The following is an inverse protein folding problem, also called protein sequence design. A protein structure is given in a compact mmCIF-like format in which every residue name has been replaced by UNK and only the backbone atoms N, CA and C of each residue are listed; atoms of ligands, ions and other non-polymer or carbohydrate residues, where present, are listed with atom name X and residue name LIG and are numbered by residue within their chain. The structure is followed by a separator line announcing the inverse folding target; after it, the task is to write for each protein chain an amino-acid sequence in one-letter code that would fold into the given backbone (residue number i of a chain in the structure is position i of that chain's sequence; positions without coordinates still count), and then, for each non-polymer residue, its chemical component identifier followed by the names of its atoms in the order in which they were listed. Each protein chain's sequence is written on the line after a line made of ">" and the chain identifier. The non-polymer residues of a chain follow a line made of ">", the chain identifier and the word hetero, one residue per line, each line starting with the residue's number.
data_IF_475008303029
#
_entry.id   IF_475008303029
#
_cell.length_a   1.000
_cell.length_b   1.000
_cell.length_c   1.000
_cell.angle_alpha   90.00
_cell.angle_beta   90.00
_cell.angle_gamma   90.00
#
_symmetry.space_group_name_H-M   'P 1'
#
loop_
_entity.id
_entity.type
_entity.pdbx_description
1 polymer ?
#
# COMPACT_ATOMS: atom_id res chain seq x y z
N UNK A 1 54.97 -15.28 23.34
CA UNK A 1 53.32 -16.26 23.90
C UNK A 1 52.42 -15.09 24.35
N UNK A 2 51.33 -15.08 24.20
CA UNK A 2 50.52 -13.93 25.17
C UNK A 2 49.39 -15.10 25.69
N UNK A 3 49.38 -14.95 27.05
CA UNK A 3 48.61 -15.83 27.73
C UNK A 3 46.99 -15.60 27.51
N UNK A 4 46.51 -16.93 27.97
CA UNK A 4 45.37 -17.18 27.61
C UNK A 4 43.64 -16.61 28.18
N UNK A 5 44.41 -15.93 29.71
CA UNK A 5 43.81 -14.69 29.77
C UNK A 5 43.81 -13.46 29.35
N UNK A 6 44.83 -12.93 28.50
CA UNK A 6 44.59 -11.76 27.34
C UNK A 6 43.49 -12.52 26.07
N UNK A 7 43.51 -13.31 25.84
CA UNK A 7 43.19 -13.19 24.58
C UNK A 7 41.18 -13.41 25.47
N UNK A 8 40.68 -14.07 26.30
CA UNK A 8 39.46 -14.27 26.85
C UNK A 8 39.18 -12.47 27.43
N UNK A 9 39.55 -11.84 27.62
CA UNK A 9 39.51 -10.27 27.95
C UNK A 9 39.26 -9.68 26.64
N UNK A 10 40.09 -9.88 25.39
CA UNK A 10 39.69 -8.99 24.55
C UNK A 10 38.34 -9.50 23.60
N UNK A 11 38.36 -10.95 24.08
CA UNK A 11 36.88 -11.67 23.29
C UNK A 11 35.48 -10.97 23.97
N UNK A 12 35.71 -10.59 25.20
CA UNK A 12 34.49 -10.18 26.46
C UNK A 12 34.47 -8.73 25.62
N UNK A 13 35.63 -8.02 25.07
CA UNK A 13 35.35 -6.36 24.84
C UNK A 13 34.57 -6.23 23.31
N UNK A 14 35.40 -7.45 22.65
CA UNK A 14 34.85 -7.51 21.04
C UNK A 14 33.35 -7.41 21.49
N UNK A 15 32.78 -8.46 22.11
CA UNK A 15 31.55 -8.98 22.18
C UNK A 15 30.75 -7.77 22.84
N UNK A 16 30.75 -7.24 24.07
CA UNK A 16 29.87 -6.39 24.69
C UNK A 16 29.81 -4.57 23.15
N UNK A 17 31.16 -5.03 22.87
CA UNK A 17 31.19 -3.78 21.73
C UNK A 17 29.96 -4.33 20.65
N UNK A 18 29.58 -5.05 19.96
CA UNK A 18 28.62 -5.85 19.24
C UNK A 18 27.22 -5.30 19.65
N UNK A 19 27.35 -6.15 21.33
CA UNK A 19 25.61 -5.47 22.02
C UNK A 19 25.36 -4.66 21.94
N UNK A 20 26.23 -3.26 22.80
CA UNK A 20 26.25 -2.06 22.55
C UNK A 20 25.83 -1.47 20.80
N UNK A 21 26.17 -1.49 19.74
CA UNK A 21 26.43 -1.87 18.78
C UNK A 21 24.75 -1.90 17.94
N UNK A 22 24.03 -3.36 18.60
CA UNK A 22 22.77 -3.69 18.47
C UNK A 22 21.44 -3.22 19.20
N UNK A 23 21.44 -2.26 20.30
CA UNK A 23 21.24 -1.42 20.98
C UNK A 23 20.67 -0.22 20.59
N UNK A 24 21.57 0.32 19.74
CA UNK A 24 21.71 2.02 19.75
C UNK A 24 21.22 1.67 18.69
N UNK A 25 20.71 0.62 17.28
CA UNK A 25 20.33 0.44 15.73
C UNK A 25 18.61 -0.04 16.52
N UNK A 26 18.26 -0.80 17.60
CA UNK A 26 16.80 -1.10 18.15
C UNK A 26 16.39 0.19 18.66
N UNK A 27 17.03 1.35 18.82
CA UNK A 27 15.85 2.24 19.42
C UNK A 27 16.21 3.70 18.68
N UNK A 28 16.27 3.45 17.53
CA UNK A 28 16.91 4.48 16.54
C UNK A 28 15.86 3.57 15.38
N UNK A 29 15.14 2.40 15.40
CA UNK A 29 15.07 1.91 14.15
C UNK A 29 13.07 2.50 14.33
N UNK A 30 12.46 2.88 15.32
CA UNK A 30 10.73 3.63 14.85
C UNK A 30 11.39 4.63 13.88
N UNK A 31 12.32 5.21 14.02
CA UNK A 31 12.48 6.68 12.88
C UNK A 31 12.82 6.13 11.61
N UNK A 32 13.81 4.97 11.52
CA UNK A 32 14.02 5.10 9.88
C UNK A 32 13.11 3.72 9.12
N UNK A 33 12.21 3.00 10.01
CA UNK A 33 11.44 2.81 9.13
C UNK A 33 10.07 3.27 8.81
N UNK A 34 10.08 4.47 10.08
CA UNK A 34 9.01 5.56 9.41
C UNK A 34 9.63 6.69 8.28
N UNK A 35 11.00 6.46 7.90
CA UNK A 35 11.52 6.98 6.76
C UNK A 35 11.96 6.48 5.44
N UNK A 36 12.04 5.10 5.38
CA UNK A 36 12.76 4.28 4.72
C UNK A 36 10.49 3.78 3.93
N UNK A 37 9.43 3.73 4.70
CA UNK A 37 7.92 3.53 4.34
C UNK A 37 7.90 5.32 4.74
N UNK A 38 7.78 6.30 3.87
CA UNK A 38 7.57 7.47 4.32
C UNK A 38 5.96 7.83 4.27
N UNK A 39 5.55 8.15 5.93
CA UNK A 39 4.21 8.10 5.88
C UNK A 39 3.16 7.41 5.34
N UNK A 40 3.21 6.48 4.86
CA UNK A 40 2.17 6.31 3.39
C UNK A 40 0.94 7.80 3.41
N UNK A 41 1.30 8.25 2.57
CA UNK A 41 0.61 9.53 2.88
C UNK A 41 -0.73 9.76 2.81
N UNK A 42 -1.67 10.40 3.75
CA UNK A 42 -3.07 9.60 3.50
C UNK A 42 -3.53 9.69 2.21
N UNK A 43 -3.96 8.47 1.74
CA UNK A 43 -3.91 8.27 0.30
C UNK A 43 -5.79 9.14 0.72
N UNK A 44 -5.71 10.20 -0.85
CA UNK A 44 -6.97 11.26 -0.42
C UNK A 44 -8.21 10.51 -0.64
N UNK A 45 -7.94 9.40 -2.03
CA UNK A 45 -9.00 8.52 -1.81
C UNK A 45 -8.94 7.60 -0.76
N UNK A 46 -8.42 7.43 0.07
CA UNK A 46 -8.58 6.02 1.17
C UNK A 46 -9.56 6.86 2.45
N UNK A 47 -8.89 8.33 2.74
CA UNK A 47 -9.96 9.32 3.37
C UNK A 47 -11.00 9.38 3.19
N UNK A 48 -11.46 10.01 1.93
CA UNK A 48 -12.92 10.66 1.36
C UNK A 48 -13.53 9.44 1.06
N UNK A 49 -12.94 7.99 1.37
CA UNK A 49 -13.81 6.51 1.14
C UNK A 49 -14.43 6.12 2.50
N UNK A 50 -13.02 6.74 3.66
CA UNK A 50 -13.17 6.43 4.89
C UNK A 50 -14.85 7.38 5.63
N UNK A 51 -14.81 8.47 5.74
CA UNK A 51 -15.20 9.66 5.43
C UNK A 51 -17.16 8.92 4.92
N UNK A 52 -16.91 8.71 3.64
CA UNK A 52 -18.56 8.70 3.09
C UNK A 52 -18.95 7.35 3.40
N UNK A 53 -18.53 6.56 3.71
CA UNK A 53 -18.60 5.08 4.13
C UNK A 53 -18.51 4.70 5.70
N UNK A 54 -18.11 5.61 6.37
CA UNK A 54 -17.74 5.67 7.71
C UNK A 54 -17.06 4.35 8.37
N UNK A 55 -15.80 4.40 7.69
CA UNK A 55 -14.89 3.38 7.64
C UNK A 55 -14.10 2.62 9.07
N UNK A 56 -14.48 1.69 10.22
CA UNK A 56 -13.65 1.22 10.76
C UNK A 56 -12.17 1.30 10.80
N UNK A 57 -11.62 1.69 11.97
CA UNK A 57 -9.87 1.48 11.55
C UNK A 57 -9.34 0.20 11.20
N UNK A 58 -10.00 -1.25 11.59
CA UNK A 58 -9.47 -2.41 10.95
C UNK A 58 -9.87 -2.50 9.36
N UNK A 59 -11.13 -1.79 8.76
CA UNK A 59 -11.15 -1.91 7.97
C UNK A 59 -10.35 -0.94 6.52
N UNK A 60 -10.17 0.29 7.39
CA UNK A 60 -9.23 0.92 6.59
C UNK A 60 -7.69 0.10 6.45
N UNK A 61 -7.08 -0.31 7.48
CA UNK A 61 -5.87 -1.66 7.52
C UNK A 61 -6.39 -1.87 6.35
N UNK A 62 -7.00 -3.15 6.10
CA UNK A 62 -7.26 -4.03 4.96
C UNK A 62 -7.39 -3.65 3.65
N UNK A 63 -7.98 -2.67 3.40
CA UNK A 63 -8.47 -1.90 2.37
C UNK A 63 -7.23 -1.37 2.05
N UNK A 64 -6.36 -0.37 2.65
CA UNK A 64 -4.89 0.18 2.37
C UNK A 64 -4.13 -1.06 1.97
N UNK A 65 -4.27 -2.42 2.63
CA UNK A 65 -3.31 -3.72 1.83
C UNK A 65 -3.96 -3.91 0.51
N UNK A 66 -5.10 -3.67 0.30
CA UNK A 66 -5.97 -3.98 -1.08
C UNK A 66 -5.06 -3.42 -2.16
N UNK A 67 -5.09 -2.06 -1.82
CA UNK A 67 -4.68 -1.30 -2.85
C UNK A 67 -3.12 -1.43 -3.02
N UNK A 68 -2.59 -1.64 -2.09
CA UNK A 68 -1.18 -1.44 -2.02
C UNK A 68 -0.83 -2.66 -3.14
N UNK A 69 -1.19 -3.93 -2.72
CA UNK A 69 -1.20 -5.07 -3.44
C UNK A 69 -1.58 -4.82 -5.20
N UNK A 70 -2.39 -4.14 -4.94
CA UNK A 70 -3.10 -3.69 -6.67
C UNK A 70 -2.00 -3.05 -7.01
N UNK A 71 -1.85 -1.51 -6.52
CA UNK A 71 -0.56 -0.49 -7.07
C UNK A 71 0.31 -1.83 -7.34
N UNK A 72 1.17 -2.48 -6.32
CA UNK A 72 2.15 -3.33 -6.97
C UNK A 72 1.97 -4.30 -8.33
N UNK A 73 0.78 -4.99 -8.52
CA UNK A 73 0.35 -5.41 -9.46
C UNK A 73 0.43 -4.49 -10.93
N UNK A 74 -0.50 -3.49 -10.55
CA UNK A 74 -0.10 -2.44 -11.65
C UNK A 74 1.15 -2.07 -12.35
N UNK A 75 1.73 -1.69 -11.37
CA UNK A 75 3.25 -1.57 -11.43
C UNK A 75 4.20 -2.28 -12.51
N UNK A 76 3.47 -3.99 -12.07
CA UNK A 76 4.47 -5.24 -12.95
C UNK A 76 4.27 -5.20 -14.20
N UNK A 77 2.71 -5.24 -14.69
CA UNK A 77 2.30 -5.43 -15.59
C UNK A 77 2.56 -3.77 -16.56
N UNK A 78 2.88 -2.61 -16.22
CA UNK A 78 3.27 -1.49 -16.67
C UNK A 78 4.61 -1.46 -17.06
N UNK A 79 4.99 -2.39 -16.48
CA UNK A 79 7.00 -2.68 -16.40
C UNK A 79 7.02 -3.26 -17.53
N UNK A 80 6.17 -4.15 -17.75
CA UNK A 80 6.54 -5.28 -19.16
C UNK A 80 6.07 -4.69 -20.39
N UNK A 81 7.53 -4.46 -20.97
CA UNK A 81 7.49 -3.27 -22.39
C UNK A 81 6.79 -3.63 -23.62
N UNK A 82 6.27 -2.66 -23.92
CA UNK A 82 5.00 -2.83 -24.98
C UNK A 82 3.61 -2.85 -24.76
N UNK A 83 2.42 -2.07 -24.35
CA UNK A 83 1.39 -1.63 -24.57
C UNK A 83 0.38 -3.36 -25.15
N UNK A 84 0.02 -4.27 -24.69
CA UNK A 84 -0.71 -5.52 -25.62
C UNK A 84 -2.51 -5.24 -25.24
N UNK A 85 -3.35 -5.78 -25.55
CA UNK A 85 -4.86 -6.32 -25.61
C UNK A 85 -4.67 -6.90 -24.60
N UNK A 86 -3.53 -8.16 -24.17
CA UNK A 86 -3.32 -8.71 -23.13
C UNK A 86 -3.00 -7.94 -21.80
N UNK A 87 -2.75 -6.99 -22.00
CA UNK A 87 -2.31 -6.28 -20.38
C UNK A 87 -3.78 -5.71 -20.29
N UNK A 88 -4.49 -4.99 -21.26
CA UNK A 88 -5.41 -4.34 -20.88
C UNK A 88 -6.82 -5.45 -20.16
N UNK A 89 -6.19 -6.85 -20.18
CA UNK A 89 -7.52 -7.63 -19.55
C UNK A 89 -6.86 -8.18 -18.06
N UNK A 90 -5.36 -7.79 -18.40
CA UNK A 90 -4.78 -8.32 -17.03
C UNK A 90 -4.91 -7.11 -16.12
N UNK A 91 -5.26 -5.89 -16.29
CA UNK A 91 -5.09 -4.61 -15.32
C UNK A 91 -6.66 -4.44 -15.46
N UNK A 92 -7.74 -5.06 -16.40
CA UNK A 92 -8.84 -5.49 -15.78
C UNK A 92 -9.36 -6.31 -14.45
N UNK A 93 -8.34 -6.90 -14.89
CA UNK A 93 -8.55 -8.44 -13.71
C UNK A 93 -8.01 -8.15 -12.38
N UNK A 94 -7.00 -7.62 -12.53
CA UNK A 94 -6.07 -7.08 -11.42
C UNK A 94 -7.31 -5.55 -10.41
N UNK A 95 -7.83 -5.24 -10.85
CA UNK A 95 -9.00 -3.63 -10.86
C UNK A 95 -10.29 -4.99 -9.95
N UNK A 96 -10.96 -5.62 -11.33
CA UNK A 96 -11.64 -6.49 -10.45
C UNK A 96 -11.79 -7.30 -9.12
N UNK A 97 -10.26 -7.62 -9.08
CA UNK A 97 -9.85 -8.99 -7.84
C UNK A 97 -10.04 -7.82 -7.02
N UNK A 98 -9.16 -6.24 -6.82
CA UNK A 98 -9.23 -5.30 -5.71
C UNK A 98 -10.64 -5.29 -5.71
N UNK A 99 -11.62 -4.98 -6.46
CA UNK A 99 -13.24 -4.74 -6.06
C UNK A 99 -13.41 -5.42 -5.17
N UNK A 100 -13.40 -6.75 -5.66
CA UNK A 100 -14.18 -7.76 -4.74
C UNK A 100 -13.74 -8.24 -3.64
N UNK A 101 -12.12 -8.28 -3.34
CA UNK A 101 -11.86 -7.92 -1.90
C UNK A 101 -12.17 -6.41 -0.97
N UNK A 102 -12.25 -5.63 -1.69
CA UNK A 102 -13.15 -4.15 -1.12
C UNK A 102 -14.33 -4.65 -0.18
N UNK A 103 -14.99 -5.26 -1.39
CA UNK A 103 -16.26 -5.41 -1.16
C UNK A 103 -16.33 -6.62 0.01
N UNK A 104 -15.77 -7.41 0.20
CA UNK A 104 -15.35 -8.44 1.57
C UNK A 104 -15.20 -7.93 2.57
N UNK A 105 -14.51 -6.47 2.89
CA UNK A 105 -14.12 -5.63 3.85
C UNK A 105 -15.24 -5.03 4.44
N UNK A 106 -16.46 -4.74 3.61
CA UNK A 106 -17.41 -3.90 3.23
C UNK A 106 -18.36 -4.69 4.30
N UNK A 107 -19.06 -3.97 5.58
CA UNK A 107 -20.31 -4.38 6.13
C UNK A 107 -21.72 -4.04 5.33
N UNK A 108 -22.68 -4.94 5.17
CA UNK A 108 -23.99 -5.04 4.18
C UNK A 108 -24.40 -3.67 3.88
N UNK A 109 -24.33 -2.71 4.93
CA UNK A 109 -25.14 -1.40 4.61
C UNK A 109 -24.07 -0.43 4.16
N UNK A 110 -22.90 -0.60 3.82
CA UNK A 110 -21.57 -0.06 3.41
C UNK A 110 -21.68 -0.64 2.02
N UNK A 111 -21.81 -2.23 1.53
CA UNK A 111 -22.10 -2.38 0.75
C UNK A 111 -22.75 -2.21 -0.23
N UNK A 112 -23.64 -2.18 -0.19
CA UNK A 112 -25.61 -1.47 -0.83
C UNK A 112 -25.27 -0.17 -1.23
N UNK A 113 -23.75 0.66 -0.37
CA UNK A 113 -23.90 2.71 -0.60
C UNK A 113 -23.17 2.08 -2.02
N UNK A 114 -22.28 1.32 -1.65
CA UNK A 114 -20.99 1.04 -2.40
C UNK A 114 -21.13 0.67 -3.99
N UNK A 115 -22.18 -0.48 -4.15
CA UNK A 115 -22.81 -0.98 -5.28
C UNK A 115 -23.57 0.43 -5.86
N UNK A 116 -24.46 0.82 -4.83
CA UNK A 116 -25.42 1.98 -5.87
C UNK A 116 -24.71 3.14 -6.36
N UNK A 117 -23.56 3.25 -5.39
CA UNK A 117 -22.47 4.70 -6.42
C UNK A 117 -21.65 4.41 -7.53
N UNK A 118 -21.38 3.05 -7.84
CA UNK A 118 -20.94 2.45 -9.06
C UNK A 118 -21.53 1.88 -9.51
N UNK A 119 -22.65 1.35 -9.57
CA UNK A 119 -24.07 1.37 -10.61
C UNK A 119 -24.47 2.57 -11.18
N UNK A 120 -24.39 3.61 -10.27
CA UNK A 120 -24.86 5.23 -11.15
C UNK A 120 -23.67 5.87 -11.87
N UNK A 121 -22.29 5.43 -11.56
CA UNK A 121 -21.27 5.76 -12.60
C UNK A 121 -20.94 4.95 -13.61
N UNK A 122 -21.73 4.52 -14.68
CA UNK A 122 -21.46 3.49 -15.31
C UNK A 122 -20.43 3.80 -16.60
N UNK A 123 -19.45 3.06 -17.09
CA UNK A 123 -18.86 3.76 -18.29
C UNK A 123 -19.53 3.56 -18.96
N UNK A 124 -19.69 5.68 -20.01
CA UNK A 124 -20.27 6.04 -20.80
C UNK A 124 -20.09 7.45 -20.10
N UNK A 125 -20.03 8.40 -19.26
CA UNK A 125 -20.23 9.58 -18.94
C UNK A 125 -19.10 10.20 -19.23
N UNK A 126 -17.66 9.87 -20.15
CA UNK A 126 -17.19 10.98 -20.30
C UNK A 126 -16.79 11.45 -21.82
N UNK A 127 -17.51 10.96 -22.50
CA UNK A 127 -17.22 11.30 -24.10
C UNK A 127 -17.86 12.33 -24.56
N UNK A 128 -18.86 13.37 -23.63
CA UNK A 128 -19.97 14.51 -23.97
C UNK A 128 -19.62 15.89 -23.25
N UNK A 129 -18.30 16.18 -23.26
CA UNK A 129 -17.92 17.51 -22.94
C UNK A 129 -17.26 17.86 -24.36
N UNK A 130 -18.72 18.14 -25.30
CA UNK A 130 -19.26 19.56 -25.96
C UNK A 130 -17.43 20.20 -26.46
N UNK A 131 -17.31 20.34 -27.39
CA UNK A 131 -16.39 21.52 -28.45
C UNK A 131 -17.69 22.74 -28.54
N UNK A 132 -16.84 23.80 -27.30
CA UNK A 132 -17.70 24.97 -28.00
C UNK A 132 -17.87 25.20 -29.37
N UNK A 133 -18.99 26.04 -29.48
CA UNK A 133 -19.83 26.49 -30.70
C UNK A 133 -18.60 27.66 -30.97
N UNK A 134 -18.12 27.70 -32.05
CA UNK A 134 -17.05 28.83 -32.69
C UNK A 134 -17.88 29.86 -33.33
N UNK A 135 -18.30 30.71 -32.74
CA UNK A 135 -18.70 32.12 -33.16
C UNK A 135 -17.83 33.13 -34.06
#
# INVERSE_FOLDING_TARGET
>A
MRTAGELRRWIGIVALACLAAGVAVGWSLPRVHAAMFPDAGSDPWLERFRTDYGLRAEQVRLIRTVLHDRRMKLIDVYTRSATTPEQDEEIRAIRRQADDRIKAVLDPAQLARYTKSHESGGPGSGAARSSPPNK
#
